data_IF_835031357556
#
_entry.id   IF_835031357556
#
_cell.length_a   1.000
_cell.length_b   1.000
_cell.length_c   1.000
_cell.angle_alpha   90.00
_cell.angle_beta   90.00
_cell.angle_gamma   90.00
#
_symmetry.space_group_name_H-M   'P 1'
#
loop_
_entity.id
_entity.type
_entity.pdbx_description
1 polymer ?
#
# COMPACT_ATOMS: atom_id res chain seq x y z
N UNK A 1 -0.33 36.06 82.25
CA UNK A 1 -0.35 34.18 81.66
C UNK A 1 -0.27 34.85 80.42
N UNK A 2 0.39 33.80 79.53
CA UNK A 2 0.29 33.34 77.92
C UNK A 2 -0.63 32.46 77.53
N UNK A 3 -1.72 32.81 76.62
CA UNK A 3 -1.81 31.98 75.34
C UNK A 3 -1.92 32.48 74.11
N UNK A 4 -1.13 32.71 73.30
CA UNK A 4 -1.33 33.13 71.94
C UNK A 4 -1.42 31.78 71.12
N UNK A 5 -2.61 31.65 70.27
CA UNK A 5 -3.35 30.65 69.84
C UNK A 5 -2.46 30.88 68.57
N UNK A 6 -2.02 29.45 67.96
CA UNK A 6 -1.15 29.27 66.79
C UNK A 6 -1.80 28.06 65.73
N UNK A 7 -2.57 28.74 64.62
CA UNK A 7 -3.15 27.93 63.87
C UNK A 7 -3.87 28.43 62.41
N UNK A 8 -3.14 29.67 61.78
CA UNK A 8 -3.63 29.93 60.07
C UNK A 8 -2.57 28.74 59.51
N UNK A 9 -2.88 27.54 59.31
CA UNK A 9 -2.19 26.68 58.57
C UNK A 9 -2.24 27.17 57.26
N UNK A 10 -1.85 27.72 56.25
CA UNK A 10 -2.57 27.92 55.03
C UNK A 10 -2.08 26.88 54.21
N UNK A 11 -3.10 26.61 53.70
CA UNK A 11 -2.92 25.39 52.78
C UNK A 11 -3.02 26.06 51.31
N UNK A 12 -1.56 25.51 51.46
CA UNK A 12 -0.82 26.17 49.42
C UNK A 12 0.33 24.69 49.22
N UNK A 13 0.21 23.74 49.03
CA UNK A 13 0.65 22.90 48.70
C UNK A 13 0.20 21.20 47.77
N UNK A 14 -0.68 22.33 46.68
CA UNK A 14 -0.94 21.35 45.38
C UNK A 14 -0.50 21.58 44.06
N UNK A 15 0.06 22.87 43.64
CA UNK A 15 -0.18 23.25 41.80
C UNK A 15 1.01 23.20 41.53
N UNK A 16 2.10 22.43 42.38
CA UNK A 16 3.67 21.93 41.53
C UNK A 16 3.27 20.81 40.11
N UNK A 17 2.36 19.76 40.99
CA UNK A 17 1.95 18.10 40.20
C UNK A 17 1.51 18.31 38.44
N UNK A 18 -0.07 19.15 38.57
CA UNK A 18 -0.60 19.18 37.24
C UNK A 18 0.33 19.71 36.35
N UNK A 19 1.41 20.80 36.20
CA UNK A 19 2.06 21.22 35.20
C UNK A 19 2.94 20.27 34.95
N UNK A 20 3.56 19.38 35.56
CA UNK A 20 4.75 18.10 35.09
C UNK A 20 4.07 17.23 34.18
N UNK A 21 2.73 16.65 34.82
CA UNK A 21 2.11 15.49 34.30
C UNK A 21 1.42 16.14 33.02
N UNK A 22 0.77 17.33 32.88
CA UNK A 22 0.10 18.38 31.42
C UNK A 22 1.49 18.32 30.44
N UNK A 23 2.71 18.50 30.83
CA UNK A 23 4.18 18.21 29.72
C UNK A 23 4.41 16.93 29.67
N UNK A 24 4.38 15.73 30.70
CA UNK A 24 4.00 14.31 29.95
C UNK A 24 3.48 14.26 29.34
N UNK A 25 2.03 14.43 29.14
CA UNK A 25 0.91 14.14 28.45
C UNK A 25 1.46 14.84 27.12
N UNK A 26 1.41 15.94 26.86
CA UNK A 26 1.95 16.86 25.77
C UNK A 26 3.08 15.32 24.87
N UNK A 27 4.53 15.45 25.65
CA UNK A 27 4.93 14.57 24.87
C UNK A 27 4.60 13.56 24.32
N UNK A 28 3.68 12.65 25.08
CA UNK A 28 3.85 11.58 24.88
C UNK A 28 2.32 11.63 23.48
N UNK A 29 1.63 12.49 23.55
CA UNK A 29 1.15 12.75 22.29
C UNK A 29 1.60 13.39 20.77
N UNK A 30 2.57 14.10 21.05
CA UNK A 30 3.39 14.65 19.96
C UNK A 30 4.07 13.14 19.42
N UNK A 31 4.44 12.17 20.42
CA UNK A 31 5.30 11.07 19.77
C UNK A 31 4.42 10.10 19.34
N UNK A 32 2.96 10.62 19.38
CA UNK A 32 1.77 9.25 18.76
C UNK A 32 1.46 9.66 17.72
N UNK A 33 1.08 11.30 17.68
CA UNK A 33 1.13 12.07 16.04
C UNK A 33 2.21 11.76 15.43
N UNK A 34 3.69 11.63 15.50
CA UNK A 34 4.93 11.52 14.80
C UNK A 34 4.56 10.04 14.29
N UNK A 35 4.52 9.41 15.18
CA UNK A 35 4.57 7.48 14.95
C UNK A 35 3.16 7.71 14.23
N UNK A 36 1.75 8.15 13.85
CA UNK A 36 0.61 8.55 13.05
C UNK A 36 1.30 8.94 11.22
N UNK A 37 1.73 9.64 11.47
CA UNK A 37 2.41 10.68 10.82
C UNK A 37 3.12 9.58 9.63
N UNK A 38 4.12 8.93 10.53
CA UNK A 38 5.23 7.94 9.96
C UNK A 38 4.79 6.49 9.37
N UNK A 39 3.60 6.28 10.03
CA UNK A 39 2.83 5.28 9.56
C UNK A 39 1.73 5.37 8.18
N UNK A 40 1.52 6.89 8.31
CA UNK A 40 0.58 7.12 7.19
C UNK A 40 1.73 7.18 5.74
N UNK A 41 2.74 7.87 5.54
CA UNK A 41 3.93 7.92 4.89
C UNK A 41 4.34 7.00 4.28
N UNK A 42 4.42 5.68 5.26
CA UNK A 42 4.53 4.07 4.94
C UNK A 42 3.43 3.73 3.72
N UNK A 43 2.64 4.04 4.03
CA UNK A 43 1.52 3.14 3.32
C UNK A 43 0.98 4.03 1.90
N UNK A 44 1.35 5.29 2.69
CA UNK A 44 1.40 6.18 0.37
C UNK A 44 2.78 5.71 -0.08
N UNK A 45 3.93 5.59 0.52
CA UNK A 45 4.81 5.12 -0.23
C UNK A 45 4.84 3.75 -1.14
N UNK A 46 4.01 2.85 0.34
CA UNK A 46 4.03 1.58 -0.25
C UNK A 46 3.06 1.63 -1.02
N UNK A 47 1.80 2.17 -1.24
CA UNK A 47 0.96 2.26 -2.79
C UNK A 47 1.64 2.80 -4.15
N UNK A 48 2.14 3.82 -3.98
CA UNK A 48 3.05 4.27 -5.27
C UNK A 48 4.24 3.45 -5.45
N UNK A 49 4.57 2.65 -4.72
CA UNK A 49 6.00 1.56 -5.08
C UNK A 49 5.33 0.45 -5.51
N UNK A 50 3.89 -0.13 -5.35
CA UNK A 50 2.97 -1.41 -5.58
C UNK A 50 2.39 -0.70 -7.18
N UNK A 51 1.76 0.46 -6.90
CA UNK A 51 1.70 1.07 -8.76
C UNK A 51 3.02 1.38 -9.35
N UNK A 52 3.71 1.63 -9.57
CA UNK A 52 5.20 1.35 -10.16
C UNK A 52 5.45 -0.09 -10.70
N UNK A 53 5.70 -0.72 -9.47
CA UNK A 53 5.71 -1.94 -9.54
C UNK A 53 4.86 -2.69 -10.57
N UNK A 54 3.72 -2.44 -10.18
CA UNK A 54 2.82 -2.76 -11.38
C UNK A 54 2.52 -2.49 -13.04
N UNK A 55 3.07 -1.30 -13.04
CA UNK A 55 2.97 -1.06 -14.82
C UNK A 55 4.64 -1.06 -14.77
N UNK A 56 5.45 -1.58 -14.10
CA UNK A 56 7.09 -2.57 -14.78
C UNK A 56 6.58 -3.66 -14.99
N UNK A 57 5.82 -4.80 -14.75
CA UNK A 57 5.37 -6.17 -14.57
C UNK A 57 4.60 -5.76 -16.03
N UNK A 58 3.57 -5.11 -16.30
CA UNK A 58 2.40 -4.66 -16.82
C UNK A 58 2.95 -4.52 -18.54
N UNK A 59 4.20 -3.69 -18.36
CA UNK A 59 4.65 -3.06 -19.78
C UNK A 59 6.03 -4.05 -20.28
N UNK A 60 6.67 -4.54 -19.43
CA UNK A 60 7.80 -5.75 -19.69
C UNK A 60 7.23 -7.05 -19.88
N UNK A 61 6.28 -7.37 -19.68
CA UNK A 61 5.72 -8.94 -19.66
C UNK A 61 4.44 -9.25 -20.53
N UNK A 62 3.19 -8.33 -19.55
CA UNK A 62 2.54 -8.22 -20.02
C UNK A 62 1.78 -7.77 -21.50
N UNK A 63 1.90 -6.38 -22.13
CA UNK A 63 2.20 -5.62 -22.65
C UNK A 63 2.85 -6.52 -24.27
N UNK A 64 4.05 -6.91 -24.43
CA UNK A 64 4.58 -7.99 -25.89
C UNK A 64 3.88 -8.85 -25.63
N UNK A 65 2.72 -9.50 -24.78
CA UNK A 65 2.58 -11.00 -25.38
C UNK A 65 0.65 -10.34 -25.74
N UNK A 66 0.27 -9.32 -25.74
CA UNK A 66 -0.88 -9.21 -25.92
C UNK A 66 -0.59 -7.85 -27.59
N UNK A 67 0.34 -7.59 -27.61
CA UNK A 67 0.83 -7.31 -29.38
C UNK A 67 1.09 -8.06 -30.00
N UNK A 68 1.56 -9.68 -29.39
CA UNK A 68 1.81 -10.44 -30.02
C UNK A 68 0.38 -11.72 -30.64
N UNK A 69 -0.42 -11.05 -29.61
CA UNK A 69 -1.88 -11.79 -29.93
C UNK A 69 -2.42 -11.32 -31.18
N UNK A 70 -1.87 -9.30 -30.82
CA UNK A 70 -2.71 -9.03 -31.55
C UNK A 70 -2.32 -8.70 -33.10
N UNK A 71 -1.01 -9.40 -33.28
CA UNK A 71 -0.38 -9.31 -34.40
C UNK A 71 -0.23 -10.83 -35.24
N UNK A 72 -0.85 -11.72 -34.88
CA UNK A 72 -0.72 -12.74 -34.44
C UNK A 72 -1.59 -13.43 -35.68
N UNK A 73 -1.26 -14.87 -36.16
CA UNK A 73 -1.67 -15.10 -37.55
C UNK A 73 -3.26 -15.55 -37.08
N UNK A 74 -4.08 -14.98 -36.18
CA UNK A 74 -5.72 -14.60 -35.59
C UNK A 74 -6.17 -13.57 -36.11
N UNK A 75 -5.10 -12.46 -36.98
CA UNK A 75 -5.60 -11.08 -37.55
C UNK A 75 -5.87 -11.65 -38.62
N UNK A 76 -7.55 -11.58 -38.74
CA UNK A 76 -8.51 -11.56 -39.82
C UNK A 76 -8.39 -10.02 -40.16
N UNK A 77 -8.87 -9.81 -41.17
CA UNK A 77 -9.62 -8.35 -42.09
C UNK A 77 -11.38 -8.01 -40.54
N UNK A 78 -11.35 -9.19 -40.66
CA UNK A 78 -13.14 -9.30 -40.18
C UNK A 78 -12.96 -8.95 -38.81
N UNK A 79 -11.58 -9.26 -38.10
CA UNK A 79 -11.94 -9.32 -36.77
C UNK A 79 -11.05 -8.46 -36.09
N UNK A 80 -9.89 -7.79 -36.77
CA UNK A 80 -8.71 -6.64 -36.50
C UNK A 80 -9.38 -5.72 -36.19
N UNK A 81 -10.69 -5.54 -35.70
CA UNK A 81 -11.23 -3.80 -35.43
C UNK A 81 -11.23 -2.62 -36.51
N UNK A 82 -10.42 -2.74 -37.46
CA UNK A 82 -10.29 -2.13 -38.63
C UNK A 82 -9.48 -0.61 -38.86
N UNK A 83 -9.29 0.21 -38.92
CA UNK A 83 -8.80 1.33 -38.74
C UNK A 83 -8.72 2.04 -37.30
N UNK A 84 -9.81 2.01 -36.77
CA UNK A 84 -10.13 2.13 -35.28
C UNK A 84 -9.34 1.39 -34.19
N UNK A 85 -9.25 -0.07 -34.74
CA UNK A 85 -8.00 -1.26 -33.84
C UNK A 85 -6.84 -1.17 -34.17
N UNK A 86 -6.30 -0.91 -35.42
CA UNK A 86 -5.00 -0.11 -35.82
C UNK A 86 -4.58 0.84 -34.51
N UNK A 87 -5.25 1.99 -34.80
CA UNK A 87 -4.93 3.30 -34.14
C UNK A 87 -4.82 3.62 -32.62
N UNK A 88 -5.68 2.33 -32.07
CA UNK A 88 -6.06 2.27 -30.13
C UNK A 88 -5.84 0.86 -29.65
N UNK A 89 -5.47 -0.12 -30.97
CA UNK A 89 -4.71 -1.29 -30.08
C UNK A 89 -3.69 -1.29 -29.21
N UNK A 90 -2.63 -0.34 -29.34
CA UNK A 90 -1.63 0.28 -28.24
C UNK A 90 -2.18 0.35 -27.01
N UNK A 91 -3.12 1.47 -26.81
CA UNK A 91 -3.48 2.01 -25.73
C UNK A 91 -4.71 0.93 -25.08
N UNK A 92 -5.85 0.15 -25.54
CA UNK A 92 -5.98 -1.40 -25.54
C UNK A 92 -5.27 -2.35 -24.55
N UNK A 93 -3.92 -2.86 -25.44
CA UNK A 93 -3.01 -3.30 -24.80
C UNK A 93 -2.39 -2.85 -23.28
N UNK A 94 -2.27 -1.83 -23.15
CA UNK A 94 -1.45 -1.14 -22.30
C UNK A 94 -2.41 -1.16 -21.18
N UNK A 95 -3.98 -0.93 -21.17
CA UNK A 95 -5.19 -0.75 -20.21
C UNK A 95 -5.45 -2.09 -19.80
N UNK A 96 -5.25 -3.30 -20.64
CA UNK A 96 -5.22 -4.69 -20.41
C UNK A 96 -4.83 -5.59 -20.09
N UNK A 97 -2.90 -4.63 -19.83
CA UNK A 97 -1.78 -5.27 -19.63
C UNK A 97 -1.78 -4.73 -17.74
N UNK A 98 -1.88 -3.21 -17.85
CA UNK A 98 -2.62 -2.51 -16.17
C UNK A 98 -3.42 -3.27 -15.27
N UNK A 99 -4.80 -3.70 -16.14
CA UNK A 99 -5.67 -4.35 -15.32
C UNK A 99 -5.28 -6.27 -15.21
N UNK A 100 -4.54 -6.75 -15.73
CA UNK A 100 -4.13 -8.21 -15.32
C UNK A 100 -3.02 -8.11 -14.23
N UNK A 101 -2.04 -6.76 -14.35
CA UNK A 101 -1.41 -6.99 -13.66
C UNK A 101 -1.53 -6.48 -12.16
N UNK A 102 -2.76 -6.08 -12.18
CA UNK A 102 -3.33 -5.84 -10.85
C UNK A 102 -4.42 -7.04 -10.41
N UNK A 103 -5.74 -7.23 -11.09
CA UNK A 103 -6.57 -8.21 -10.77
C UNK A 103 -5.76 -9.53 -10.49
N UNK A 104 -4.22 -9.82 -10.79
CA UNK A 104 -3.99 -10.92 -10.73
C UNK A 104 -2.81 -11.54 -9.44
N UNK A 105 -2.80 -10.15 -8.71
CA UNK A 105 -2.21 -9.64 -7.94
C UNK A 105 -0.15 -10.85 -7.65
N UNK A 106 0.28 -10.37 -8.49
CA UNK A 106 1.63 -11.39 -9.31
C UNK A 106 2.46 -11.28 -7.92
N UNK A 107 3.21 -12.37 -7.98
CA UNK A 107 4.16 -12.84 -6.72
C UNK A 107 5.27 -11.85 -7.02
N UNK A 108 5.53 -11.66 -8.21
CA UNK A 108 6.79 -10.87 -8.76
C UNK A 108 6.95 -9.08 -8.35
N UNK A 109 5.20 -8.70 -8.50
CA UNK A 109 4.75 -7.50 -7.90
C UNK A 109 5.12 -7.16 -6.42
N UNK A 110 4.80 -8.55 -5.82
CA UNK A 110 5.20 -8.08 -4.13
C UNK A 110 6.44 -8.64 -4.18
N UNK A 111 7.27 -8.95 -4.72
CA UNK A 111 9.05 -9.11 -4.53
C UNK A 111 9.59 -8.25 -4.85
N UNK A 112 9.17 -7.10 -5.89
CA UNK A 112 9.21 -5.75 -6.30
C UNK A 112 9.28 -5.10 -5.27
N UNK A 113 8.03 -4.60 -4.87
CA UNK A 113 7.66 -3.74 -3.37
C UNK A 113 8.60 -4.05 -2.11
N UNK A 114 8.77 -5.54 -1.89
CA UNK A 114 9.74 -5.82 -0.90
C UNK A 114 10.88 -5.34 -1.07
N UNK A 115 11.56 -5.76 -2.62
CA UNK A 115 13.41 -5.13 -2.75
C UNK A 115 13.36 -3.66 -2.48
N UNK A 116 11.86 -2.93 -3.26
CA UNK A 116 12.31 -1.37 -3.06
C UNK A 116 11.92 -0.90 -2.17
N UNK A 117 11.15 -1.35 -0.71
CA UNK A 117 11.12 -0.55 0.10
C UNK A 117 11.90 -1.29 1.46
N UNK A 118 13.34 -2.16 0.81
CA UNK A 118 14.27 -2.61 1.37
C UNK A 118 13.91 -3.29 2.90
N UNK A 119 13.10 -4.14 2.13
CA UNK A 119 12.80 -5.30 3.07
C UNK A 119 12.23 -5.00 4.58
N UNK A 120 11.45 -3.92 4.56
CA UNK A 120 10.40 -3.43 5.40
C UNK A 120 8.90 -3.90 5.17
N UNK A 121 8.23 -4.48 4.09
CA UNK A 121 7.13 -4.59 4.35
C UNK A 121 7.31 -6.05 4.47
N UNK A 122 6.44 -6.56 5.37
CA UNK A 122 6.32 -8.60 5.15
C UNK A 122 5.85 -8.44 4.08
N UNK A 123 6.39 -9.73 3.62
CA UNK A 123 5.82 -9.77 1.96
C UNK A 123 4.17 -11.01 2.67
N UNK A 124 3.37 -10.63 2.47
CA UNK A 124 2.26 -11.53 2.86
C UNK A 124 2.24 -12.40 2.05
N UNK A 125 2.77 -13.53 2.22
CA UNK A 125 2.51 -15.08 1.36
C UNK A 125 1.19 -15.42 0.90
N UNK A 126 0.65 -15.04 -0.39
CA UNK A 126 -0.62 -15.35 -0.66
C UNK A 126 -0.96 -17.22 -0.07
N UNK A 127 -2.00 -16.98 0.43
CA UNK A 127 -2.75 -18.55 0.81
C UNK A 127 -2.61 -19.48 -0.56
N UNK A 128 -1.78 -20.53 -0.16
CA UNK A 128 -2.03 -20.98 -1.57
C UNK A 128 -3.53 -21.23 -2.30
N UNK A 129 -3.44 -20.26 -3.55
CA UNK A 129 -5.14 -20.88 -3.67
C UNK A 129 -5.32 -21.97 -4.13
N UNK A 130 -5.58 -23.08 -3.84
CA UNK A 130 -6.01 -24.57 -4.21
C UNK A 130 -5.71 -24.73 -5.43
N UNK A 131 -4.81 -25.79 -5.57
CA UNK A 131 -5.45 -26.75 -6.71
C UNK A 131 -6.78 -27.04 -7.09
N UNK A 132 -7.57 -26.92 -7.34
CA UNK A 132 -8.49 -27.17 -8.52
C UNK A 132 -8.29 -28.26 -8.70
N UNK A 133 -7.70 -29.53 -8.76
CA UNK A 133 -7.70 -30.70 -9.08
C UNK A 133 -8.88 -30.60 -10.21
N UNK A 134 -8.90 -30.68 -11.26
CA UNK A 134 -9.87 -30.89 -12.59
C UNK A 134 -10.43 -32.61 -12.44
N UNK A 135 -10.99 -32.80 -11.72
CA UNK A 135 -11.45 -34.48 -11.88
C UNK A 135 -12.10 -34.71 -13.21
N UNK A 136 -11.69 -35.08 -13.91
CA UNK A 136 -12.14 -35.49 -15.46
C UNK A 136 -12.40 -36.80 -15.09
N UNK A 137 -13.25 -37.06 -14.14
CA UNK A 137 -14.01 -38.38 -14.76
C UNK A 137 -15.60 -38.05 -15.19
N UNK A 138 -15.99 -38.76 -16.24
CA UNK A 138 -17.26 -39.02 -16.50
C UNK A 138 -17.67 -38.46 -18.45
#
# INVERSE_FOLDING_TARGET
MITVDPATQLTHASASSTSAEARANDASFVELLQRAGRVQNVAEMESAVREASEKLVSGMFIEPILQQVRNGPFKSEMFSGGMAGDMFGAQLDNLMAMRMAKASNWPIVDQLVHQLMGGRVPVQSAPASGAREIDVHG
#
